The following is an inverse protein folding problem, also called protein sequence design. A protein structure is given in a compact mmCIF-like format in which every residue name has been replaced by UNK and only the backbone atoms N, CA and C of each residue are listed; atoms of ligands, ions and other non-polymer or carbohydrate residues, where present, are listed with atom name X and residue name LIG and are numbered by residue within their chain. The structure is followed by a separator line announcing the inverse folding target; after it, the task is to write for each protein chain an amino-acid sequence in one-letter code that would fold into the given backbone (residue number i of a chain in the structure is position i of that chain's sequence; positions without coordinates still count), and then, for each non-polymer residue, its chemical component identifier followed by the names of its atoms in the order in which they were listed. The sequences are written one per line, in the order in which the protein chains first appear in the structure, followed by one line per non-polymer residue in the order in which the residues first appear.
data_IF_979572563512
#
_entry.id   IF_979572563512
#
_cell.length_a   1.000
_cell.length_b   1.000
_cell.length_c   1.000
_cell.angle_alpha   90.00
_cell.angle_beta   90.00
_cell.angle_gamma   90.00
#
_symmetry.space_group_name_H-M   'P 1'
#
loop_
_entity.id
_entity.type
_entity.pdbx_description
1 polymer ?
#
# COMPACT_ATOMS: atom_id res chain seq x y z
N UNK A 1 -71.61 -35.63 23.99
CA UNK A 1 -71.40 -36.10 22.94
C UNK A 1 -70.00 -35.86 22.90
N UNK A 2 -68.75 -36.88 23.01
CA UNK A 2 -68.50 -38.06 21.98
C UNK A 2 -67.94 -37.72 20.46
N UNK A 3 -66.78 -38.35 20.23
CA UNK A 3 -65.99 -38.65 18.97
C UNK A 3 -64.83 -37.96 18.79
N UNK A 4 -63.69 -38.38 19.03
CA UNK A 4 -62.65 -38.97 18.13
C UNK A 4 -61.79 -38.18 17.17
N UNK A 5 -60.44 -37.96 17.10
CA UNK A 5 -59.69 -39.25 16.87
C UNK A 5 -58.92 -38.88 15.49
N UNK A 6 -57.84 -38.56 15.37
CA UNK A 6 -57.21 -39.23 14.22
C UNK A 6 -55.30 -38.36 14.24
N UNK A 7 -54.45 -38.90 14.90
CA UNK A 7 -53.50 -40.12 14.42
C UNK A 7 -53.16 -39.94 13.15
N UNK A 8 -51.58 -39.89 13.10
CA UNK A 8 -50.25 -39.90 12.57
C UNK A 8 -50.36 -39.02 11.46
N UNK A 9 -48.94 -39.30 11.06
CA UNK A 9 -47.85 -39.96 10.69
C UNK A 9 -46.14 -39.38 10.72
N UNK A 10 -45.36 -40.24 11.50
CA UNK A 10 -43.53 -39.82 11.27
C UNK A 10 -43.18 -39.75 9.88
N UNK A 11 -42.73 -38.95 9.70
CA UNK A 11 -41.56 -38.99 8.50
C UNK A 11 -40.37 -39.20 8.54
N UNK A 12 -39.79 -40.56 8.58
CA UNK A 12 -38.07 -41.01 9.03
C UNK A 12 -37.03 -39.91 7.97
N UNK A 13 -36.29 -40.12 8.50
CA UNK A 13 -35.18 -39.58 8.24
C UNK A 13 -34.77 -39.76 6.40
N UNK A 14 -33.39 -39.22 6.22
CA UNK A 14 -32.18 -39.43 5.12
C UNK A 14 -31.12 -38.39 5.53
N UNK A 15 -30.09 -39.34 5.84
CA UNK A 15 -29.06 -37.71 5.78
C UNK A 15 -28.29 -38.39 5.14
N UNK A 16 -27.43 -37.08 4.61
CA UNK A 16 -26.50 -37.41 2.98
C UNK A 16 -25.44 -36.35 3.45
N UNK A 17 -24.35 -36.95 4.06
CA UNK A 17 -23.02 -36.72 4.20
C UNK A 17 -22.02 -36.91 2.77
N UNK A 18 -21.92 -35.38 2.08
CA UNK A 18 -20.85 -35.44 0.83
C UNK A 18 -19.54 -34.94 1.59
N UNK A 19 -18.63 -35.87 1.85
CA UNK A 19 -17.43 -35.89 2.07
C UNK A 19 -16.28 -35.50 1.15
N UNK A 20 -16.25 -34.52 0.19
CA UNK A 20 -15.16 -33.97 -0.84
C UNK A 20 -13.78 -34.36 -0.35
N UNK A 21 -12.68 -34.96 -0.43
CA UNK A 21 -11.24 -34.99 -0.01
C UNK A 21 -10.42 -34.40 -1.09
N UNK A 22 -9.97 -33.42 -1.21
CA UNK A 22 -9.19 -33.16 -2.16
C UNK A 22 -7.94 -33.37 -2.16
N UNK A 23 -7.20 -34.25 -1.84
CA UNK A 23 -5.40 -34.32 -1.68
C UNK A 23 -5.00 -33.75 -2.71
N UNK A 24 -4.39 -32.78 -2.98
CA UNK A 24 -3.60 -32.00 -3.87
C UNK A 24 -1.98 -32.74 -3.43
N UNK A 25 -1.38 -34.01 -4.29
CA UNK A 25 0.06 -34.27 -3.75
C UNK A 25 0.78 -33.02 -4.50
N UNK A 26 2.13 -32.98 -3.35
CA UNK A 26 3.30 -32.07 -4.11
C UNK A 26 4.34 -33.26 -4.47
N UNK A 27 4.59 -32.98 -6.02
CA UNK A 27 5.43 -33.78 -6.20
C UNK A 27 6.35 -32.52 -6.79
N UNK A 28 7.72 -32.75 -5.70
CA UNK A 28 9.04 -31.59 -5.88
C UNK A 28 10.40 -32.10 -5.30
N UNK A 29 10.57 -32.71 -6.67
CA UNK A 29 12.08 -33.17 -6.27
C UNK A 29 13.21 -32.47 -5.69
N UNK A 30 14.10 -32.73 -5.18
CA UNK A 30 14.87 -33.89 -4.89
C UNK A 30 16.29 -34.10 -3.93
N UNK A 31 16.40 -35.06 -2.87
CA UNK A 31 17.84 -35.64 -3.69
C UNK A 31 19.41 -34.80 -2.78
N UNK A 32 19.25 -35.02 -1.39
CA UNK A 32 20.24 -36.20 -0.62
C UNK A 32 21.55 -35.99 -0.90
N UNK A 33 22.24 -36.05 0.47
CA UNK A 33 23.52 -36.36 0.59
C UNK A 33 24.47 -35.52 -0.31
N UNK A 34 25.33 -34.82 0.81
CA UNK A 34 26.94 -34.47 0.60
C UNK A 34 27.94 -33.51 1.61
N UNK A 35 27.73 -34.05 3.11
CA UNK A 35 29.05 -33.94 3.41
C UNK A 35 30.05 -34.30 2.95
N UNK A 36 31.06 -32.89 2.60
CA UNK A 36 32.81 -32.95 2.38
C UNK A 36 33.52 -32.01 3.25
N UNK A 37 34.39 -31.96 4.39
CA UNK A 37 35.15 -30.89 4.88
C UNK A 37 36.63 -30.61 4.08
N UNK A 38 36.63 -30.26 3.56
CA UNK A 38 38.00 -29.39 2.87
C UNK A 38 38.02 -27.86 2.59
N UNK A 39 39.20 -27.54 3.46
CA UNK A 39 40.27 -26.43 3.46
C UNK A 39 39.99 -24.93 3.50
N UNK A 40 39.89 -24.88 4.93
CA UNK A 40 40.91 -23.61 4.98
C UNK A 40 41.23 -22.24 3.88
N UNK A 41 40.68 -21.07 4.67
CA UNK A 41 41.05 -19.85 4.45
C UNK A 41 40.98 -18.59 5.79
N UNK A 42 41.70 -18.25 6.49
CA UNK A 42 41.98 -17.49 7.60
C UNK A 42 41.45 -15.84 7.41
N UNK A 43 40.44 -15.46 7.83
CA UNK A 43 40.76 -14.18 8.20
C UNK A 43 39.67 -13.55 9.22
N UNK A 44 40.30 -12.97 10.60
CA UNK A 44 39.91 -12.15 11.41
C UNK A 44 38.06 -11.90 12.00
N UNK A 45 37.42 -11.91 12.52
CA UNK A 45 36.38 -10.78 12.85
C UNK A 45 36.72 -9.33 13.36
N UNK A 46 36.24 -8.95 12.90
CA UNK A 46 36.53 -7.33 13.43
C UNK A 46 35.21 -6.86 14.40
N UNK A 47 35.48 -6.91 15.78
CA UNK A 47 34.90 -6.38 16.94
C UNK A 47 34.28 -4.99 17.17
N UNK A 48 33.46 -4.96 17.92
CA UNK A 48 32.51 -3.53 17.70
C UNK A 48 33.11 -2.48 18.10
N UNK A 49 32.62 -1.14 17.60
CA UNK A 49 32.33 -0.11 17.69
C UNK A 49 32.08 0.56 19.21
N UNK A 50 32.25 0.40 20.17
CA UNK A 50 30.97 1.12 21.36
C UNK A 50 31.29 3.04 21.33
N UNK A 51 30.04 3.60 21.69
CA UNK A 51 29.40 4.81 21.56
C UNK A 51 30.08 6.02 21.94
N UNK A 52 29.98 7.20 21.55
CA UNK A 52 30.34 8.31 21.51
C UNK A 52 28.98 9.10 22.29
N UNK A 53 29.05 10.14 23.17
CA UNK A 53 28.01 10.18 23.99
C UNK A 53 27.16 11.62 22.92
N UNK A 54 26.29 12.04 23.59
CA UNK A 54 25.32 13.72 23.40
C UNK A 54 25.57 14.39 23.17
N UNK A 55 24.78 15.33 21.96
CA UNK A 55 24.41 16.26 22.11
C UNK A 55 22.83 15.83 22.19
N UNK A 56 22.07 17.12 23.39
CA UNK A 56 20.56 17.32 23.06
C UNK A 56 20.03 18.46 22.05
N UNK A 57 19.77 18.06 21.21
CA UNK A 57 19.07 19.13 20.11
C UNK A 57 17.60 18.11 19.60
N UNK A 58 16.63 18.67 20.18
CA UNK A 58 15.16 18.55 19.87
C UNK A 58 15.01 18.06 18.30
N UNK A 59 14.65 16.59 18.18
CA UNK A 59 13.66 16.26 16.77
C UNK A 59 12.95 15.88 17.10
N UNK A 60 11.80 16.29 16.23
CA UNK A 60 10.43 15.90 16.09
C UNK A 60 10.59 14.79 14.70
N UNK A 61 10.12 13.89 15.06
CA UNK A 61 10.20 12.67 14.10
C UNK A 61 10.00 13.13 12.71
N UNK A 62 10.96 12.58 12.36
CA UNK A 62 11.37 12.36 10.71
C UNK A 62 10.78 11.31 9.85
N UNK A 63 9.15 11.34 9.39
CA UNK A 63 8.63 9.88 8.68
C UNK A 63 9.53 9.72 7.45
N UNK A 64 10.31 8.88 7.28
CA UNK A 64 11.07 7.80 6.84
C UNK A 64 10.31 7.32 5.90
N UNK A 65 10.37 7.62 4.04
CA UNK A 65 9.86 7.20 2.94
C UNK A 65 9.91 8.02 1.92
N UNK A 66 10.45 9.50 2.12
CA UNK A 66 10.73 10.12 0.77
C UNK A 66 12.42 9.35 0.56
N UNK A 67 11.72 8.79 -0.76
CA UNK A 67 13.32 8.24 -1.64
C UNK A 67 14.39 9.19 -1.32
N UNK A 68 15.55 8.66 -1.31
CA UNK A 68 16.19 9.73 -0.84
C UNK A 68 17.08 10.59 -1.76
N UNK A 69 16.38 10.86 -3.41
CA UNK A 69 16.61 11.57 -4.38
C UNK A 69 15.08 12.14 -5.13
N UNK A 70 14.67 12.58 -4.33
CA UNK A 70 13.35 13.80 -5.02
C UNK A 70 13.76 14.75 -5.02
N UNK A 71 13.72 15.98 -6.14
CA UNK A 71 13.30 16.94 -6.41
C UNK A 71 12.49 17.68 -5.96
N UNK A 72 12.06 18.49 -4.69
CA UNK A 72 11.12 19.30 -4.38
C UNK A 72 10.56 20.40 -5.33
N UNK A 73 11.55 20.53 -6.18
CA UNK A 73 11.51 21.77 -7.17
C UNK A 73 10.33 21.45 -8.61
N UNK A 74 11.13 19.60 -8.90
CA UNK A 74 10.43 19.25 -10.04
C UNK A 74 9.02 19.21 -10.05
N UNK A 75 8.22 19.67 -11.03
CA UNK A 75 6.48 19.43 -11.38
C UNK A 75 6.27 18.79 -12.12
N UNK A 76 6.10 17.47 -12.24
CA UNK A 76 6.07 16.27 -12.93
C UNK A 76 4.78 16.42 -13.52
N UNK A 77 3.56 15.96 -12.52
CA UNK A 77 2.37 16.78 -12.71
C UNK A 77 1.50 17.49 -11.22
N UNK A 78 0.58 18.67 -11.86
CA UNK A 78 -0.63 18.93 -11.16
C UNK A 78 -1.73 18.36 -10.88
N UNK A 79 -2.55 18.21 -9.55
CA UNK A 79 -3.94 17.39 -9.75
C UNK A 79 -4.70 18.67 -8.66
N UNK A 80 -5.67 19.16 -9.18
CA UNK A 80 -6.55 19.83 -8.27
C UNK A 80 -7.50 19.20 -7.58
N UNK A 81 -7.66 19.57 -6.29
CA UNK A 81 -8.32 19.19 -5.22
C UNK A 81 -9.50 19.88 -4.81
N UNK A 82 -10.61 19.25 -4.37
CA UNK A 82 -11.74 20.21 -3.41
C UNK A 82 -11.07 21.52 -2.95
N UNK A 83 -11.97 22.26 -2.12
CA UNK A 83 -11.49 23.59 -1.40
C UNK A 83 -10.25 24.15 -1.25
N UNK A 84 -9.41 24.20 -2.58
CA UNK A 84 -8.41 25.00 -2.59
C UNK A 84 -7.21 24.34 -2.59
N UNK A 85 -7.13 22.76 -2.49
CA UNK A 85 -6.11 21.85 -2.41
C UNK A 85 -5.82 21.53 -3.25
N UNK A 86 -4.33 21.32 -3.44
CA UNK A 86 -3.16 21.00 -4.85
C UNK A 86 -2.47 20.26 -4.49
N UNK A 87 -2.39 19.19 -5.36
CA UNK A 87 -1.43 18.07 -5.12
C UNK A 87 -0.51 17.93 -6.43
N UNK A 88 1.03 18.43 -6.16
CA UNK A 88 1.84 18.91 -7.24
C UNK A 88 2.73 17.24 -6.89
N UNK A 89 2.80 16.34 -8.13
CA UNK A 89 3.75 15.34 -8.09
C UNK A 89 5.07 15.73 -8.20
N UNK A 90 6.40 15.23 -7.66
CA UNK A 90 7.47 15.68 -8.04
C UNK A 90 8.30 14.34 -8.64
N UNK A 91 7.71 13.00 -8.05
CA UNK A 91 9.00 12.29 -8.55
C UNK A 91 7.48 11.01 -8.90
N UNK A 92 7.93 9.91 -9.98
CA UNK A 92 7.43 9.23 -10.73
C UNK A 92 8.11 7.97 -10.84
N UNK A 93 9.01 7.21 -10.16
CA UNK A 93 9.93 6.10 -10.30
C UNK A 93 9.40 4.81 -10.42
N UNK A 94 9.91 3.82 -11.15
CA UNK A 94 10.20 2.43 -11.46
C UNK A 94 11.28 1.96 -10.26
N UNK A 95 10.75 1.22 -9.82
CA UNK A 95 11.99 0.04 -9.03
C UNK A 95 12.34 -0.90 -9.25
N UNK A 96 13.50 -1.45 -9.42
CA UNK A 96 14.25 -2.47 -9.94
C UNK A 96 13.00 -3.99 -9.39
N UNK A 97 12.78 -3.88 -7.82
CA UNK A 97 11.70 -4.63 -7.28
C UNK A 97 10.39 -4.73 -7.45
N UNK A 98 9.75 -3.83 -8.65
CA UNK A 98 9.15 -4.20 -9.24
C UNK A 98 7.97 -3.67 -8.56
N UNK A 99 8.00 -2.26 -7.93
CA UNK A 99 6.94 -1.05 -7.65
C UNK A 99 7.13 0.05 -8.52
N UNK A 100 6.18 0.86 -8.47
CA UNK A 100 6.09 2.24 -9.06
C UNK A 100 6.21 3.28 -7.66
N UNK A 101 7.03 3.71 -6.91
CA UNK A 101 6.90 4.97 -5.89
C UNK A 101 6.37 6.50 -6.56
N UNK A 102 5.38 7.14 -6.24
CA UNK A 102 4.94 8.28 -6.60
C UNK A 102 5.13 9.25 -5.60
N UNK A 103 5.65 10.04 -5.20
CA UNK A 103 6.22 10.89 -4.38
C UNK A 103 5.28 12.47 -4.56
N UNK A 104 4.91 13.18 -3.69
CA UNK A 104 4.49 14.76 -4.09
C UNK A 104 3.93 15.31 -2.92
N UNK A 105 3.31 16.60 -3.27
CA UNK A 105 2.91 17.63 -1.54
C UNK A 105 1.72 18.07 -2.26
N UNK A 106 0.72 17.85 -0.84
CA UNK A 106 -0.15 18.37 -0.69
C UNK A 106 -0.18 19.47 -0.33
N UNK A 107 -0.80 20.76 -0.93
CA UNK A 107 -1.39 22.06 -0.13
C UNK A 107 -2.40 22.59 -0.09
N UNK A 108 -2.41 23.06 1.03
CA UNK A 108 -4.16 23.97 1.28
C UNK A 108 -4.19 25.41 0.79
N UNK A 109 -4.14 25.75 -0.48
CA UNK A 109 -4.54 26.76 -0.85
C UNK A 109 -5.61 27.90 -0.90
N UNK A 110 -6.64 26.93 0.13
CA UNK A 110 -8.08 27.47 0.06
C UNK A 110 -7.87 28.66 1.58
N UNK A 111 -9.19 28.81 2.17
CA UNK A 111 -9.53 29.66 3.02
C UNK A 111 -9.60 28.94 4.35
N UNK A 112 -10.24 27.68 4.17
CA UNK A 112 -10.21 27.06 5.78
C UNK A 112 -9.61 25.79 5.66
N UNK A 113 -9.51 25.12 6.98
CA UNK A 113 -9.11 23.98 7.14
C UNK A 113 -9.47 22.61 6.76
N UNK A 114 -8.53 21.74 6.16
CA UNK A 114 -9.13 20.52 5.14
C UNK A 114 -9.03 19.46 5.49
N UNK A 115 -9.95 18.21 5.99
CA UNK A 115 -9.54 17.36 6.53
C UNK A 115 -8.68 16.72 5.86
N UNK A 116 -7.93 15.44 5.96
CA UNK A 116 -7.63 14.34 4.96
C UNK A 116 -7.98 13.31 5.14
N UNK A 117 -9.14 12.83 5.74
CA UNK A 117 -9.81 11.58 6.28
C UNK A 117 -10.45 11.35 4.70
N UNK A 118 -10.87 11.62 3.99
CA UNK A 118 -11.20 11.80 2.66
C UNK A 118 -10.53 11.00 1.71
N UNK A 119 -9.31 10.97 2.10
CA UNK A 119 -8.21 10.75 0.65
C UNK A 119 -7.85 9.25 0.77
N UNK A 120 -8.05 8.45 1.87
CA UNK A 120 -8.01 7.25 2.09
C UNK A 120 -9.07 6.49 1.23
N UNK A 121 -10.21 7.07 1.11
CA UNK A 121 -11.59 6.41 0.13
C UNK A 121 -12.33 5.54 0.88
N UNK A 122 -12.70 4.72 0.60
CA UNK A 122 -14.22 4.44 1.11
C UNK A 122 -14.41 2.56 1.31
N UNK A 123 -13.70 2.34 1.09
CA UNK A 123 -13.32 1.00 1.50
C UNK A 123 -13.10 0.72 2.92
N UNK A 124 -14.26 -0.19 4.37
CA UNK A 124 -13.76 -0.41 5.48
C UNK A 124 -12.41 -0.79 6.25
N UNK A 125 -12.05 -1.69 5.71
CA UNK A 125 -10.88 -2.13 5.88
C UNK A 125 -9.90 -1.23 6.19
N UNK A 126 -9.44 -0.38 4.68
CA UNK A 126 -8.55 0.30 4.28
C UNK A 126 -8.87 1.70 5.31
N UNK A 127 -10.16 1.75 5.29
CA UNK A 127 -9.85 3.66 6.44
C UNK A 127 -10.00 2.86 7.82
N UNK A 128 -10.33 1.88 8.15
CA UNK A 128 -9.94 1.48 9.79
C UNK A 128 -8.01 0.83 10.06
N UNK A 129 -7.49 0.64 8.98
CA UNK A 129 -6.35 0.32 9.21
C UNK A 129 -5.52 1.80 8.78
N UNK A 130 -6.02 2.78 7.83
CA UNK A 130 -5.34 3.84 7.60
C UNK A 130 -5.73 4.92 7.47
N UNK A 131 -5.86 5.56 8.56
CA UNK A 131 -6.90 6.47 8.69
C UNK A 131 -6.22 7.62 8.59
N UNK A 132 -6.64 8.68 7.53
CA UNK A 132 -5.95 10.41 7.08
C UNK A 132 -4.65 9.99 6.42
N UNK A 133 -5.26 9.06 5.19
CA UNK A 133 -3.56 8.48 4.29
C UNK A 133 -4.10 8.92 3.27
N UNK A 134 -3.11 8.54 2.24
CA UNK A 134 -3.48 8.82 0.30
C UNK A 134 -3.57 7.25 -0.12
N UNK A 135 -3.83 6.24 1.05
CA UNK A 135 -3.93 4.77 0.71
C UNK A 135 -5.12 4.50 -0.55
N UNK A 136 -6.48 5.50 -0.61
CA UNK A 136 -7.11 5.49 -1.63
C UNK A 136 -6.89 5.86 -3.36
N UNK A 137 -5.39 6.60 -3.50
CA UNK A 137 -4.88 6.62 -4.55
C UNK A 137 -4.76 5.53 -5.80
N UNK A 138 -4.52 5.69 -6.69
CA UNK A 138 -4.39 4.51 -7.60
C UNK A 138 -3.69 4.68 -9.06
N UNK A 139 -3.77 3.91 -9.81
CA UNK A 139 -2.64 3.95 -11.24
C UNK A 139 -3.62 3.48 -12.07
N UNK A 140 -4.28 3.82 -12.97
CA UNK A 140 -4.80 3.08 -14.21
C UNK A 140 -4.29 3.47 -15.55
N UNK A 141 -3.59 1.77 -15.98
CA UNK A 141 -3.21 1.61 -17.29
C UNK A 141 -4.49 1.19 -18.29
N UNK A 142 -4.53 2.66 -18.64
CA UNK A 142 -5.70 2.22 -19.87
C UNK A 142 -5.00 0.78 -20.92
N UNK A 143 -3.95 1.06 -21.61
CA UNK A 143 -2.75 0.48 -22.69
C UNK A 143 -3.32 -1.55 -22.07
N UNK A 144 -2.89 -1.72 -20.79
CA UNK A 144 -2.71 -2.63 -20.50
C UNK A 144 -4.53 -3.19 -19.80
N UNK A 145 -5.09 -2.08 -19.50
CA UNK A 145 -7.05 -2.28 -19.03
C UNK A 145 -6.67 -3.01 -17.82
N UNK A 146 -5.70 -2.00 -16.64
CA UNK A 146 -5.76 -2.08 -15.44
C UNK A 146 -5.78 -1.12 -14.40
N UNK A 147 -5.97 -1.44 -13.11
CA UNK A 147 -6.04 -0.76 -12.34
C UNK A 147 -5.35 -1.40 -10.73
N UNK A 148 -4.57 -0.21 -10.67
CA UNK A 148 -3.49 -0.56 -9.41
C UNK A 148 -4.03 0.09 -8.17
N UNK A 149 -3.66 0.02 -7.57
CA UNK A 149 -4.11 0.10 -5.71
C UNK A 149 -2.54 0.67 -5.06
N UNK A 150 -2.66 1.24 -3.85
CA UNK A 150 -1.40 1.17 -3.20
C UNK A 150 -1.01 -0.17 -2.69
N UNK A 151 0.16 -0.57 -2.53
CA UNK A 151 0.64 -1.30 -1.69
C UNK A 151 0.20 -2.01 -0.14
N UNK A 152 -0.34 -3.09 0.17
CA UNK A 152 -0.79 -3.03 1.28
C UNK A 152 0.57 -4.09 2.25
N UNK A 153 0.70 -4.09 3.29
CA UNK A 153 1.54 -5.09 4.35
C UNK A 153 0.43 -6.24 4.91
N UNK A 154 0.74 -7.28 5.69
CA UNK A 154 0.07 -8.24 5.86
C UNK A 154 -1.43 -8.08 6.96
N UNK A 155 -0.88 -7.28 7.40
CA UNK A 155 -1.60 -6.37 8.57
C UNK A 155 -2.96 -5.26 7.86
N UNK A 156 -3.05 -5.34 6.85
CA UNK A 156 -3.57 -4.43 6.00
C UNK A 156 -3.41 -2.80 6.08
N UNK A 157 -1.65 -2.53 5.98
CA UNK A 157 -1.29 -1.09 6.57
C UNK A 157 -0.44 -0.53 5.02
N UNK A 158 -1.68 0.40 5.01
CA UNK A 158 -0.36 0.87 3.58
C UNK A 158 0.77 1.21 3.49
N UNK A 159 1.49 1.55 2.14
CA UNK A 159 2.98 1.46 2.10
C UNK A 159 2.78 2.67 1.00
N UNK A 160 2.50 3.98 2.07
CA UNK A 160 1.82 5.24 1.65
C UNK A 160 2.07 5.94 2.87
N UNK A 161 2.25 7.51 2.61
CA UNK A 161 2.14 8.44 4.05
C UNK A 161 0.69 8.27 4.83
N UNK A 162 0.86 7.86 6.09
CA UNK A 162 -0.40 7.69 6.30
C UNK A 162 -0.48 9.28 7.80
N UNK A 163 -1.71 9.35 8.71
CA UNK A 163 -1.55 10.14 10.04
C UNK A 163 -1.10 11.58 9.40
N UNK A 164 -1.93 11.95 8.48
CA UNK A 164 -1.42 12.88 7.64
C UNK A 164 -2.49 13.87 8.41
N UNK A 165 -1.81 15.26 9.07
CA UNK A 165 -3.06 16.10 9.97
C UNK A 165 -3.54 17.12 9.47
N UNK A 166 -4.97 17.14 9.93
CA UNK A 166 -5.71 18.40 8.99
C UNK A 166 -4.87 19.81 8.27
N UNK A 167 -5.08 19.94 7.19
CA UNK A 167 -3.94 20.92 6.65
C UNK A 167 -4.93 22.59 6.57
N UNK A 168 -4.17 23.47 7.82
CA UNK A 168 -4.76 25.02 7.75
C UNK A 168 -4.69 25.85 6.46
N UNK A 169 -4.84 26.86 6.48
CA UNK A 169 -4.87 27.45 5.10
C UNK A 169 -2.76 27.66 5.18
N UNK A 170 -2.69 27.69 3.93
CA UNK A 170 -1.01 28.05 3.70
C UNK A 170 -0.08 26.79 3.78
N UNK A 171 -0.67 25.49 4.85
CA UNK A 171 0.07 24.29 5.04
C UNK A 171 0.14 23.24 3.91
N UNK A 172 1.53 22.82 4.09
CA UNK A 172 1.66 21.61 2.80
C UNK A 172 1.81 19.96 3.68
N UNK A 173 1.79 18.90 2.88
CA UNK A 173 1.88 17.89 3.15
C UNK A 173 2.91 17.11 2.61
N UNK A 174 4.20 16.89 2.37
CA UNK A 174 4.63 15.82 1.41
C UNK A 174 4.16 14.01 1.46
N UNK A 175 4.06 14.14 0.77
CA UNK A 175 3.59 12.17 0.32
C UNK A 175 4.07 11.36 -0.19
N UNK A 176 4.05 9.95 0.16
CA UNK A 176 4.16 9.03 -0.80
C UNK A 176 3.47 8.33 -1.23
N UNK A 177 3.31 7.24 -1.80
CA UNK A 177 2.04 6.57 -2.36
C UNK A 177 3.51 5.43 -2.91
N UNK A 178 3.37 3.42 -2.83
CA UNK A 178 3.99 2.58 -3.46
C UNK A 178 2.75 2.02 -4.02
N UNK A 179 3.40 1.55 -5.30
CA UNK A 179 1.81 0.76 -6.15
C UNK A 179 3.02 -0.84 -6.89
N UNK A 180 2.21 -1.54 -6.97
CA UNK A 180 2.70 -2.29 -8.06
C UNK A 180 3.21 -1.96 -9.45
N UNK A 181 4.18 -2.46 -10.14
CA UNK A 181 4.82 -1.64 -11.02
C UNK A 181 4.11 -2.25 -12.03
N UNK A 182 3.47 -1.61 -13.36
CA UNK A 182 2.82 -1.92 -14.32
C UNK A 182 3.55 -2.53 -14.83
N UNK A 183 3.60 -3.07 -16.35
CA UNK A 183 4.74 -3.78 -17.32
C UNK A 183 5.53 -2.62 -17.83
N UNK A 184 6.39 -3.22 -17.96
CA UNK A 184 8.13 -2.44 -18.24
C UNK A 184 7.34 -1.43 -19.82
N UNK A 185 7.07 -1.82 -20.72
CA UNK A 185 6.05 -1.02 -21.89
C UNK A 185 5.16 -0.08 -21.40
N UNK A 186 4.92 -0.14 -20.08
CA UNK A 186 3.79 0.95 -19.25
C UNK A 186 4.57 1.91 -18.65
N UNK A 187 4.57 3.24 -19.80
CA UNK A 187 5.33 4.57 -19.33
C UNK A 187 4.56 5.13 -18.86
N UNK A 188 3.35 5.08 -19.29
CA UNK A 188 2.34 6.21 -18.73
C UNK A 188 0.73 5.79 -17.97
N UNK A 189 0.81 6.27 -16.97
CA UNK A 189 -0.62 6.38 -16.28
C UNK A 189 -1.50 7.51 -15.59
N UNK A 190 -2.78 7.09 -15.72
CA UNK A 190 -3.47 7.79 -15.13
C UNK A 190 -3.36 7.89 -13.37
N UNK A 191 -3.32 8.85 -12.63
CA UNK A 191 -3.38 8.78 -11.28
C UNK A 191 -4.31 9.28 -11.27
N UNK A 192 -5.36 8.61 -9.82
CA UNK A 192 -6.24 9.51 -8.54
C UNK A 192 -6.08 9.70 -7.61
N UNK A 193 -6.62 10.82 -6.96
CA UNK A 193 -6.79 10.61 -5.26
C UNK A 193 -7.62 11.12 -5.03
N UNK A 194 -8.46 10.59 -3.97
CA UNK A 194 -10.18 10.61 -3.82
C UNK A 194 -10.09 11.99 -3.67
N UNK A 195 -11.55 12.81 -3.83
CA UNK A 195 -11.08 14.10 -3.80
C UNK A 195 -9.95 15.56 -4.46
N UNK A 196 -9.47 14.88 -5.51
CA UNK A 196 -8.82 15.41 -6.45
C UNK A 196 -9.12 14.99 -7.72
N UNK A 197 -8.69 15.97 -8.94
CA UNK A 197 -9.00 15.39 -10.14
C UNK A 197 -7.73 14.84 -10.60
N UNK A 198 -8.31 13.33 -11.58
CA UNK A 198 -7.12 12.47 -12.22
C UNK A 198 -6.24 13.81 -13.14
N UNK A 199 -4.74 12.80 -12.91
CA UNK A 199 -3.84 13.60 -14.11
C UNK A 199 -3.16 12.32 -14.44
N UNK A 200 -2.17 12.78 -16.00
CA UNK A 200 -1.79 11.63 -16.40
C UNK A 200 0.24 11.82 -15.84
N UNK A 201 0.41 11.05 -15.35
CA UNK A 201 1.59 10.41 -14.94
C UNK A 201 2.29 9.77 -16.10
N UNK A 202 3.84 10.15 -16.23
CA UNK A 202 4.77 9.55 -16.99
C UNK A 202 5.94 8.57 -15.84
N UNK A 203 5.63 7.42 -16.09
CA UNK A 203 7.14 6.86 -15.11
C UNK A 203 8.29 6.86 -15.45
N UNK A 204 9.33 7.13 -14.60
CA UNK A 204 10.51 6.93 -15.14
C UNK A 204 11.07 6.14 -14.61
N UNK A 205 12.37 4.92 -15.11
CA UNK A 205 12.73 3.98 -14.68
C UNK A 205 12.61 2.77 -15.80
#
# INVERSE_FOLDING_TARGET
MSMRRTTTTRRAMTAVTLTAALALALAGCGDDGGDEPGNEGSSAPSAPASPSAEDKGDSQQEDTAAGENVDPGAKLAEARGQSGLTLVINQVKRDSGGFVTVQGEIKNGGSSTQNTSNWVGQESALVAKNPNSVAGATLVDKGGKKNYYVLRDTDGRCLCTTAIVPLSPGESASVFMQFPAPPAETTEVDFTLPTFATTSLKISG
#
